data_IF_038455738183
#
_entry.id   IF_038455738183
#
_cell.length_a   1.000
_cell.length_b   1.000
_cell.length_c   1.000
_cell.angle_alpha   90.00
_cell.angle_beta   90.00
_cell.angle_gamma   90.00
#
_symmetry.space_group_name_H-M   'P 1'
#
loop_
_entity.id
_entity.type
_entity.pdbx_description
1 polymer ?
#
# COMPACT_ATOMS: atom_id res chain seq x y z
N UNK A 1 1.30 -17.12 10.00
CA UNK A 1 3.05 -17.05 10.30
C UNK A 1 3.50 -16.03 9.10
N UNK A 2 2.86 -15.69 7.67
CA UNK A 2 3.32 -15.03 6.85
C UNK A 2 3.16 -13.64 7.54
N UNK A 3 2.00 -13.26 7.93
CA UNK A 3 1.32 -12.05 8.24
C UNK A 3 2.17 -11.67 9.79
N UNK A 4 2.45 -12.57 10.47
CA UNK A 4 3.34 -12.23 11.64
C UNK A 4 5.39 -11.95 11.13
N UNK A 5 5.68 -12.33 10.13
CA UNK A 5 6.80 -12.03 9.74
C UNK A 5 6.72 -10.80 9.00
N UNK A 6 5.67 -10.40 8.39
CA UNK A 6 5.37 -9.04 7.78
C UNK A 6 5.16 -7.97 9.02
N UNK A 7 4.38 -8.48 9.71
CA UNK A 7 3.94 -7.19 10.73
C UNK A 7 4.65 -7.33 11.84
N UNK A 8 5.60 -7.90 12.51
CA UNK A 8 6.83 -8.25 13.16
C UNK A 8 7.07 -6.23 13.22
N UNK A 9 7.48 -6.02 14.97
CA UNK A 9 7.72 -4.94 15.27
C UNK A 9 8.75 -4.75 15.33
N UNK A 10 9.97 -5.21 15.29
CA UNK A 10 10.96 -5.07 15.62
C UNK A 10 11.90 -6.44 14.98
N UNK A 11 13.61 -6.19 14.57
CA UNK A 11 13.75 -7.09 13.92
C UNK A 11 14.13 -8.25 14.68
N UNK A 12 14.16 -8.64 16.07
CA UNK A 12 13.81 -9.62 17.10
C UNK A 12 13.20 -10.31 16.80
N UNK A 13 11.62 -9.94 17.14
CA UNK A 13 10.36 -10.42 16.57
C UNK A 13 10.49 -10.97 15.22
N UNK A 14 10.68 -10.07 13.72
CA UNK A 14 11.16 -10.65 12.47
C UNK A 14 11.79 -11.94 12.58
N UNK A 15 12.58 -11.79 13.21
CA UNK A 15 14.08 -13.40 13.24
C UNK A 15 12.83 -14.42 13.90
N UNK A 16 12.03 -14.24 15.29
CA UNK A 16 11.45 -15.23 15.60
C UNK A 16 10.48 -16.06 14.66
N UNK A 17 9.33 -14.63 13.66
CA UNK A 17 7.95 -15.41 12.99
C UNK A 17 9.08 -15.94 11.91
N UNK A 18 10.02 -15.42 11.52
CA UNK A 18 10.78 -15.82 10.44
C UNK A 18 11.29 -17.48 10.19
N UNK A 19 11.90 -18.23 11.63
CA UNK A 19 12.01 -19.04 12.00
C UNK A 19 11.00 -20.20 12.42
N UNK A 20 9.75 -19.61 12.45
CA UNK A 20 8.81 -20.44 12.53
C UNK A 20 8.30 -20.84 11.34
N UNK A 21 7.83 -19.55 10.51
CA UNK A 21 7.42 -19.59 9.67
C UNK A 21 8.63 -21.02 8.42
N UNK A 22 10.13 -20.77 8.66
CA UNK A 22 10.77 -22.15 8.03
C UNK A 22 10.22 -23.07 8.13
N UNK A 23 9.91 -23.37 9.55
CA UNK A 23 10.42 -24.68 10.63
C UNK A 23 9.15 -25.11 10.11
N UNK A 24 7.61 -24.70 9.73
CA UNK A 24 6.01 -24.60 9.44
C UNK A 24 6.16 -24.96 7.97
N UNK A 25 7.40 -24.60 6.69
CA UNK A 25 7.42 -24.73 5.53
C UNK A 25 8.56 -25.86 5.01
N UNK A 26 8.95 -26.56 5.98
CA UNK A 26 10.17 -27.71 5.82
C UNK A 26 10.09 -28.53 4.80
N UNK A 27 9.16 -29.26 4.84
CA UNK A 27 8.54 -30.32 3.63
C UNK A 27 8.59 -29.08 2.18
N UNK A 28 8.32 -27.72 2.54
CA UNK A 28 7.97 -27.00 1.32
C UNK A 28 9.35 -25.92 0.62
N UNK A 29 10.56 -26.38 0.91
CA UNK A 29 11.95 -25.59 0.70
C UNK A 29 11.61 -24.94 -0.83
N UNK A 30 11.42 -25.31 -1.71
CA UNK A 30 11.24 -24.40 -2.68
C UNK A 30 10.12 -23.00 -2.38
N UNK A 31 9.16 -23.53 -1.85
CA UNK A 31 8.45 -22.16 -1.34
C UNK A 31 9.01 -21.53 -0.53
N UNK A 32 9.36 -21.72 0.51
CA UNK A 32 10.60 -20.46 1.82
C UNK A 32 11.90 -19.71 1.22
N UNK A 33 12.34 -20.79 0.00
CA UNK A 33 13.38 -20.32 -0.76
C UNK A 33 13.02 -19.27 -1.84
N UNK A 34 11.82 -19.53 -2.60
CA UNK A 34 11.10 -18.41 -3.50
C UNK A 34 10.77 -17.37 -2.83
N UNK A 35 10.49 -17.29 -1.06
CA UNK A 35 9.90 -16.38 -0.71
C UNK A 35 10.79 -15.40 0.06
N UNK A 36 12.02 -15.92 0.50
CA UNK A 36 13.09 -15.19 0.63
C UNK A 36 13.91 -14.31 -0.43
N UNK A 37 13.78 -15.17 -1.45
CA UNK A 37 14.58 -15.11 -2.71
C UNK A 37 14.40 -13.46 -3.15
N UNK A 38 12.87 -13.95 -3.96
CA UNK A 38 12.22 -12.83 -4.18
C UNK A 38 11.66 -12.07 -3.05
N UNK A 39 11.03 -11.88 -2.36
CA UNK A 39 10.86 -10.95 -1.60
C UNK A 39 11.24 -10.65 -0.19
N UNK A 40 11.60 -11.30 0.75
CA UNK A 40 12.67 -11.16 2.10
C UNK A 40 14.17 -10.56 1.54
N UNK A 41 14.57 -10.87 0.88
CA UNK A 41 16.00 -10.34 0.83
C UNK A 41 16.54 -9.32 0.18
N UNK A 42 15.33 -9.14 -0.79
CA UNK A 42 15.88 -7.60 -1.76
C UNK A 42 14.89 -6.41 -1.42
N UNK A 43 13.77 -7.13 -0.68
CA UNK A 43 12.81 -5.92 -0.47
C UNK A 43 11.73 -5.67 0.59
N UNK A 44 12.64 -6.86 2.12
CA UNK A 44 12.06 -6.30 3.26
C UNK A 44 11.75 -5.15 3.48
N UNK A 45 12.62 -4.05 3.31
CA UNK A 45 12.94 -2.77 4.07
C UNK A 45 11.83 -1.79 3.21
N UNK A 46 11.07 -2.45 2.43
CA UNK A 46 9.70 -1.98 1.68
C UNK A 46 8.48 -2.15 2.47
N UNK A 47 8.47 -3.05 3.05
CA UNK A 47 6.65 -3.48 3.09
C UNK A 47 7.18 -4.41 4.65
N UNK A 48 8.10 -4.86 5.42
CA UNK A 48 8.31 -5.65 6.82
C UNK A 48 8.26 -4.64 7.85
N UNK A 49 7.32 -4.67 8.57
CA UNK A 49 6.96 -3.58 10.02
C UNK A 49 8.06 -3.07 10.18
N UNK A 50 9.41 -4.26 10.90
CA UNK A 50 10.29 -3.79 11.94
C UNK A 50 11.21 -2.58 11.08
N UNK A 51 11.33 -2.57 10.16
CA UNK A 51 11.97 -1.79 8.88
C UNK A 51 10.96 -0.41 8.70
N UNK A 52 9.77 -0.71 8.00
CA UNK A 52 8.99 0.57 7.90
C UNK A 52 8.28 1.31 8.75
N UNK A 53 8.42 1.03 10.09
CA UNK A 53 7.35 1.40 11.01
C UNK A 53 8.75 1.94 11.63
N UNK A 54 10.13 3.42 10.89
CA UNK A 54 10.57 3.37 11.52
C UNK A 54 10.29 5.09 11.73
N UNK A 55 9.12 5.29 11.25
CA UNK A 55 8.62 6.83 10.74
C UNK A 55 7.25 6.78 10.83
N UNK A 56 6.39 7.74 11.24
CA UNK A 56 5.31 8.05 11.75
C UNK A 56 4.53 8.24 10.22
N UNK A 57 4.09 7.42 10.02
CA UNK A 57 3.16 6.96 8.86
C UNK A 57 1.02 7.24 9.25
N UNK A 58 1.10 7.76 10.27
CA UNK A 58 -0.30 8.47 11.01
C UNK A 58 -1.28 7.45 10.63
N UNK A 59 -1.14 5.86 10.62
CA UNK A 59 -2.01 5.12 10.02
C UNK A 59 -2.49 5.04 8.61
N UNK A 60 -1.38 5.55 7.80
CA UNK A 60 -1.44 5.16 6.56
C UNK A 60 -0.86 3.93 6.08
N UNK A 61 -1.52 2.86 6.02
CA UNK A 61 -1.02 1.44 6.39
C UNK A 61 -1.10 0.57 4.92
N UNK A 62 -2.39 1.53 4.11
CA UNK A 62 -3.24 0.99 2.86
C UNK A 62 -3.71 2.03 1.98
N UNK A 63 -3.19 1.55 0.38
CA UNK A 63 -3.62 2.95 -0.30
C UNK A 63 -5.14 2.92 -0.56
N UNK A 64 -5.92 2.48 0.43
CA UNK A 64 -7.25 2.57 -0.13
C UNK A 64 -7.52 3.81 -0.20
N UNK A 65 -7.23 5.33 0.60
CA UNK A 65 -7.64 6.43 0.88
C UNK A 65 -6.78 7.08 -0.82
N UNK A 66 -5.73 6.74 -0.91
CA UNK A 66 -5.25 7.34 -1.93
C UNK A 66 -6.13 7.03 -3.40
N UNK A 67 -6.01 5.86 -3.52
CA UNK A 67 -6.86 5.12 -4.38
C UNK A 67 -8.57 5.57 -4.54
N UNK A 68 -9.30 5.83 -3.56
CA UNK A 68 -10.31 5.85 -3.42
C UNK A 68 -10.49 7.19 -3.90
N UNK A 69 -9.44 8.56 -3.60
CA UNK A 69 -9.24 9.56 -4.02
C UNK A 69 -8.87 9.31 -5.40
N UNK A 70 -8.35 8.72 -6.19
CA UNK A 70 -7.93 8.69 -7.54
C UNK A 70 -8.54 8.22 -8.54
N UNK A 71 -10.09 6.99 -7.86
CA UNK A 71 -11.02 6.72 -8.68
C UNK A 71 -12.05 7.71 -8.36
N UNK A 72 -12.13 8.56 -7.62
CA UNK A 72 -13.31 9.57 -7.88
C UNK A 72 -12.62 10.77 -8.86
N UNK A 73 -11.46 11.38 -9.29
CA UNK A 73 -11.06 11.82 -9.88
C UNK A 73 -10.86 11.28 -11.55
N UNK A 74 -10.79 10.15 -11.52
CA UNK A 74 -10.84 9.30 -12.53
C UNK A 74 -12.54 9.59 -13.21
N UNK A 75 -13.17 9.51 -12.03
CA UNK A 75 -14.94 9.19 -12.13
C UNK A 75 -15.21 10.84 -12.79
N UNK A 76 -14.61 11.84 -12.21
CA UNK A 76 -14.91 13.29 -12.77
C UNK A 76 -14.03 13.69 -14.21
N UNK A 77 -12.94 13.14 -14.74
CA UNK A 77 -12.73 13.14 -15.78
C UNK A 77 -13.19 12.74 -16.54
N UNK A 78 -14.17 11.29 -16.40
CA UNK A 78 -14.65 11.21 -17.28
C UNK A 78 -13.96 9.85 -18.08
N UNK A 79 -13.49 10.17 -19.72
CA UNK A 79 -12.84 9.02 -20.34
C UNK A 79 -11.64 10.15 -20.82
N UNK A 80 -10.43 8.74 -21.26
CA UNK A 80 -8.87 10.08 -21.99
C UNK A 80 -9.42 10.17 -22.98
N UNK A 81 -10.36 10.67 -23.83
CA UNK A 81 -10.57 11.17 -25.02
C UNK A 81 -11.00 12.14 -25.13
N UNK A 82 -10.82 13.09 -24.22
CA UNK A 82 -10.57 14.49 -24.07
C UNK A 82 -9.29 15.17 -24.53
N UNK A 83 -9.56 17.02 -24.68
CA UNK A 83 -8.41 17.54 -24.67
C UNK A 83 -8.47 18.25 -23.31
N UNK A 84 -7.52 19.16 -23.18
CA UNK A 84 -6.86 20.29 -21.83
C UNK A 84 -7.94 20.74 -21.22
N UNK A 85 -8.94 21.27 -22.18
CA UNK A 85 -9.84 22.44 -21.84
C UNK A 85 -11.28 21.51 -21.48
N UNK A 86 -11.16 20.24 -21.64
CA UNK A 86 -12.45 19.72 -21.45
C UNK A 86 -12.06 19.09 -19.87
N UNK A 87 -10.60 19.08 -19.48
CA UNK A 87 -10.19 18.38 -18.43
C UNK A 87 -10.52 19.48 -17.62
N UNK A 88 -10.17 20.49 -17.93
CA UNK A 88 -10.16 21.84 -17.13
C UNK A 88 -11.41 22.41 -16.43
N UNK A 89 -12.69 22.04 -16.98
CA UNK A 89 -14.21 21.97 -16.91
C UNK A 89 -14.15 21.17 -16.21
N UNK A 90 -14.17 20.25 -16.55
CA UNK A 90 -14.31 18.93 -15.40
C UNK A 90 -13.97 19.19 -14.44
N UNK A 91 -12.89 19.81 -14.08
CA UNK A 91 -11.96 19.67 -12.37
C UNK A 91 -12.74 21.33 -11.58
N UNK A 92 -12.81 21.92 -12.55
CA UNK A 92 -13.47 23.71 -12.41
C UNK A 92 -15.05 23.36 -11.56
N UNK A 93 -15.68 22.72 -12.38
CA UNK A 93 -16.93 22.14 -11.77
C UNK A 93 -16.55 21.62 -10.54
N UNK A 94 -16.41 20.68 -10.64
CA UNK A 94 -15.78 19.87 -9.01
C UNK A 94 -15.35 20.44 -8.20
N UNK A 95 -14.67 21.81 -8.41
CA UNK A 95 -13.95 22.12 -7.43
C UNK A 95 -15.22 23.08 -6.47
N UNK A 96 -15.92 23.76 -7.99
CA UNK A 96 -17.06 24.35 -7.12
C UNK A 96 -17.90 23.76 -6.19
N UNK A 97 -18.23 22.45 -7.07
CA UNK A 97 -19.22 21.45 -6.27
C UNK A 97 -19.12 21.19 -4.27
N UNK A 98 -17.57 21.19 -4.18
CA UNK A 98 -16.84 20.55 -3.18
C UNK A 98 -16.52 22.42 -2.23
N UNK A 99 -16.39 23.28 -2.54
CA UNK A 99 -16.37 24.54 -2.12
C UNK A 99 -18.50 24.61 -1.82
N UNK A 100 -18.82 24.24 -2.38
CA UNK A 100 -20.42 24.67 -2.32
C UNK A 100 -20.91 23.93 -0.75
N UNK A 101 -20.11 22.48 -1.09
CA UNK A 101 -20.57 21.43 0.19
C UNK A 101 -20.23 21.75 1.70
N UNK A 102 -18.77 22.39 1.10
CA UNK A 102 -18.09 22.70 2.53
C UNK A 102 -18.90 23.97 3.41
N UNK A 103 -19.71 24.64 2.40
CA UNK A 103 -19.78 26.17 2.98
C UNK A 103 -21.64 25.60 3.63
N UNK A 104 -22.45 24.86 3.17
CA UNK A 104 -23.62 24.51 3.69
C UNK A 104 -23.46 23.86 5.09
#
# INVERSE_FOLDING_TARGET
>A
LWMEVVWASDEVEYGQRLHQLEQSCVDYSGFINYVKDTWLTPHMHRFVGAWINRVLHLGNTTTNRVESAHWKLKQMLGNSIGDMVKCWEAMNNNLRLQLGNIRA
#
